data_IF_918914421356
#
_entry.id   IF_918914421356
#
_cell.length_a   1.000
_cell.length_b   1.000
_cell.length_c   1.000
_cell.angle_alpha   90.00
_cell.angle_beta   90.00
_cell.angle_gamma   90.00
#
_symmetry.space_group_name_H-M   'P 1'
#
loop_
_entity.id
_entity.type
_entity.pdbx_description
1 polymer ?
#
# COMPACT_ATOMS: atom_id res chain seq x y z
N UNK A 1 -14.94 35.43 -5.99
CA UNK A 1 -15.87 34.99 -5.17
C UNK A 1 -17.59 35.08 -5.20
N UNK A 2 -18.30 35.49 -7.03
CA UNK A 2 -19.28 35.77 -7.27
C UNK A 2 -19.62 35.10 -8.64
N UNK A 3 -19.26 34.63 -9.51
CA UNK A 3 -19.42 34.11 -10.96
C UNK A 3 -18.87 32.67 -11.23
N UNK A 4 -19.72 31.72 -10.32
CA UNK A 4 -19.79 30.19 -10.70
C UNK A 4 -20.87 29.29 -10.36
N UNK A 5 -22.29 30.37 -9.58
CA UNK A 5 -23.58 30.00 -9.34
C UNK A 5 -24.62 30.07 -10.03
N UNK A 6 -24.34 29.95 -11.67
CA UNK A 6 -25.49 30.05 -12.80
C UNK A 6 -25.45 29.07 -13.73
N UNK A 7 -25.21 27.98 -13.67
CA UNK A 7 -25.91 27.07 -14.74
C UNK A 7 -26.59 25.57 -14.17
N UNK A 8 -26.93 25.28 -13.20
CA UNK A 8 -27.67 24.33 -12.70
C UNK A 8 -29.30 24.35 -13.52
N UNK A 9 -29.60 23.32 -14.14
CA UNK A 9 -31.25 23.07 -14.73
C UNK A 9 -31.33 22.44 -16.15
N UNK A 10 -30.74 21.51 -16.40
CA UNK A 10 -31.68 20.63 -16.87
C UNK A 10 -30.85 19.18 -17.35
N UNK A 11 -31.72 17.72 -17.52
CA UNK A 11 -31.76 16.50 -16.98
C UNK A 11 -31.90 15.96 -15.90
N UNK A 12 -33.16 15.78 -15.39
CA UNK A 12 -33.27 15.10 -14.44
C UNK A 12 -34.49 13.68 -15.86
N UNK A 13 -33.68 13.24 -15.44
CA UNK A 13 -34.74 11.90 -16.39
C UNK A 13 -34.45 10.72 -15.33
N UNK A 14 -35.64 9.81 -15.02
CA UNK A 14 -35.30 8.76 -13.84
C UNK A 14 -34.26 8.00 -14.60
N UNK A 15 -32.95 7.89 -14.38
CA UNK A 15 -32.21 6.51 -14.33
C UNK A 15 -32.22 5.45 -13.90
N UNK A 16 -33.01 4.59 -14.68
CA UNK A 16 -33.14 2.91 -13.64
C UNK A 16 -32.16 2.85 -12.87
N UNK A 17 -32.04 2.62 -11.74
CA UNK A 17 -31.14 2.37 -11.10
C UNK A 17 -30.65 0.78 -11.13
N UNK A 18 -29.70 0.56 -11.87
CA UNK A 18 -29.02 -0.53 -12.26
C UNK A 18 -28.46 -1.04 -10.94
N UNK A 19 -28.99 -2.05 -10.38
CA UNK A 19 -28.45 -3.25 -9.40
C UNK A 19 -27.26 -3.66 -10.08
N UNK A 20 -26.00 -3.12 -9.17
CA UNK A 20 -25.20 -3.84 -10.07
C UNK A 20 -25.15 -5.23 -9.80
N UNK A 21 -24.27 -5.73 -11.37
CA UNK A 21 -24.42 -7.30 -10.37
C UNK A 21 -23.67 -7.31 -9.03
N UNK A 22 -24.09 -8.86 -8.75
CA UNK A 22 -23.08 -9.38 -7.49
C UNK A 22 -21.52 -9.75 -7.84
N UNK A 23 -21.17 -9.30 -6.90
CA UNK A 23 -19.46 -9.25 -7.87
C UNK A 23 -19.35 -10.57 -8.02
N UNK A 24 -18.28 -10.75 -9.12
CA UNK A 24 -18.02 -11.98 -9.75
C UNK A 24 -17.24 -13.11 -8.71
N UNK A 25 -18.32 -14.22 -8.47
CA UNK A 25 -17.15 -15.22 -7.88
C UNK A 25 -15.86 -15.31 -8.09
N UNK A 26 -14.62 -14.77 -7.07
CA UNK A 26 -13.21 -14.57 -7.43
C UNK A 26 -12.98 -16.18 -7.76
N UNK A 27 -12.84 -15.82 -9.18
CA UNK A 27 -12.13 -17.51 -9.85
C UNK A 27 -10.97 -17.28 -9.44
N UNK A 28 -10.39 -18.72 -8.67
CA UNK A 28 -8.98 -19.05 -8.20
C UNK A 28 -8.35 -18.79 -9.18
N UNK A 29 -7.12 -18.27 -9.38
CA UNK A 29 -6.08 -18.17 -10.28
C UNK A 29 -5.62 -20.17 -10.40
N UNK A 30 -5.04 -20.10 -11.42
CA UNK A 30 -4.69 -21.67 -11.94
C UNK A 30 -3.80 -22.04 -11.19
N UNK A 31 -3.78 -23.48 -11.00
CA UNK A 31 -2.12 -24.16 -10.15
C UNK A 31 -1.30 -23.94 -10.60
N UNK A 32 -0.93 -23.40 -12.61
CA UNK A 32 -0.21 -22.86 -13.04
C UNK A 32 0.74 -21.06 -12.37
N UNK A 33 -0.49 -20.54 -12.49
CA UNK A 33 -0.20 -19.11 -11.99
C UNK A 33 0.06 -19.11 -10.03
N UNK A 34 -0.89 -20.08 -10.23
CA UNK A 34 -0.23 -20.14 -7.99
C UNK A 34 1.18 -20.71 -8.07
N UNK A 35 1.36 -21.65 -8.20
CA UNK A 35 2.78 -22.40 -7.99
C UNK A 35 4.18 -21.13 -8.46
N UNK A 36 3.96 -20.88 -9.87
CA UNK A 36 4.81 -19.55 -10.83
C UNK A 36 4.77 -18.32 -9.53
N UNK A 37 3.55 -17.34 -8.91
CA UNK A 37 3.58 -16.54 -8.31
C UNK A 37 4.05 -16.91 -6.66
N UNK A 38 3.87 -17.65 -6.64
CA UNK A 38 4.27 -17.91 -5.06
C UNK A 38 5.77 -18.68 -5.02
N UNK A 39 6.41 -19.17 -6.13
CA UNK A 39 7.84 -19.06 -6.05
C UNK A 39 8.47 -17.95 -6.44
N UNK A 40 8.05 -17.31 -7.28
CA UNK A 40 8.57 -15.75 -7.09
C UNK A 40 8.70 -14.98 -5.77
N UNK A 41 7.35 -14.80 -5.18
CA UNK A 41 6.93 -14.03 -4.46
C UNK A 41 7.79 -14.38 -2.85
N UNK A 42 7.99 -15.74 -3.02
CA UNK A 42 8.72 -17.21 -1.49
C UNK A 42 10.01 -16.52 -1.17
N UNK A 43 10.60 -15.94 -2.95
CA UNK A 43 12.21 -15.57 -2.75
C UNK A 43 12.53 -14.47 -2.33
N UNK A 44 11.47 -13.77 -1.76
CA UNK A 44 12.01 -12.33 -1.06
C UNK A 44 10.88 -11.97 -0.21
N UNK A 45 9.51 -12.06 -0.09
CA UNK A 45 8.79 -11.47 0.96
C UNK A 45 8.10 -12.92 1.96
N UNK A 46 8.89 -12.13 2.81
CA UNK A 46 9.42 -13.49 4.18
C UNK A 46 7.39 -13.22 4.64
N UNK A 47 6.76 -12.05 4.64
CA UNK A 47 5.41 -11.77 4.88
C UNK A 47 4.75 -12.89 4.46
N UNK A 48 4.95 -13.13 3.02
CA UNK A 48 4.00 -13.99 2.42
C UNK A 48 4.56 -15.57 2.90
N UNK A 49 5.62 -16.23 3.15
CA UNK A 49 6.13 -16.94 3.66
C UNK A 49 5.64 -17.98 4.85
N UNK A 50 4.93 -17.08 5.46
CA UNK A 50 4.53 -17.15 6.86
C UNK A 50 2.82 -17.33 6.83
N UNK A 51 2.41 -17.01 5.87
CA UNK A 51 1.43 -17.23 5.38
C UNK A 51 0.79 -19.04 5.39
N UNK A 52 -0.63 -19.40 5.98
CA UNK A 52 -1.32 -20.78 5.96
C UNK A 52 -1.43 -20.80 4.14
N UNK A 53 -1.75 -22.25 3.80
CA UNK A 53 -1.68 -22.43 2.35
C UNK A 53 -2.85 -21.63 1.52
N UNK A 54 -4.16 -21.74 2.61
CA UNK A 54 -5.64 -21.06 2.04
C UNK A 54 -5.09 -19.12 1.58
N UNK A 55 -4.53 -18.63 3.04
CA UNK A 55 -4.06 -17.53 2.95
C UNK A 55 -3.15 -17.44 1.67
N UNK A 56 -2.19 -17.52 1.45
CA UNK A 56 -1.61 -18.13 0.02
C UNK A 56 -2.31 -17.86 -1.36
N UNK A 57 -3.12 -18.85 -1.36
CA UNK A 57 -3.87 -18.71 -2.29
C UNK A 57 -5.06 -17.47 -2.28
N UNK A 58 -5.49 -16.65 -1.04
CA UNK A 58 -5.74 -15.72 -1.48
C UNK A 58 -5.16 -14.60 -1.99
N UNK A 59 -4.31 -14.80 -1.16
CA UNK A 59 -2.70 -13.18 -1.70
C UNK A 59 -2.67 -13.35 -2.87
N UNK A 60 -1.69 -14.79 -3.82
CA UNK A 60 -1.74 -14.61 -5.27
C UNK A 60 -3.24 -14.65 -6.08
N UNK A 61 -3.98 -14.74 -5.72
CA UNK A 61 -5.54 -14.18 -6.18
C UNK A 61 -5.51 -12.33 -6.90
N UNK A 62 -5.13 -11.82 -5.40
CA UNK A 62 -5.20 -10.73 -5.50
C UNK A 62 -3.85 -9.81 -6.28
N UNK A 63 -2.78 -10.78 -5.85
CA UNK A 63 -1.77 -10.25 -7.06
C UNK A 63 -1.63 -10.45 -8.01
N UNK A 64 -2.91 -11.52 -8.90
CA UNK A 64 -2.79 -11.69 -10.28
C UNK A 64 -4.01 -10.27 -10.73
N UNK A 65 -4.68 -9.95 -9.65
CA UNK A 65 -6.16 -9.17 -9.72
C UNK A 65 -5.55 -8.19 -9.94
N UNK A 66 -4.48 -7.84 -9.01
CA UNK A 66 -3.69 -6.04 -8.92
C UNK A 66 -2.98 -6.64 -10.55
N UNK A 67 -2.34 -7.32 -11.18
CA UNK A 67 -1.54 -6.82 -12.17
C UNK A 67 -2.35 -6.80 -13.29
N UNK A 68 -3.28 -7.43 -13.60
CA UNK A 68 -4.14 -7.85 -14.34
C UNK A 68 -5.00 -6.24 -14.58
N UNK A 69 -5.09 -5.08 -13.60
CA UNK A 69 -5.39 -3.72 -13.74
C UNK A 69 -4.17 -2.50 -13.91
N UNK A 70 -3.29 -3.09 -13.69
CA UNK A 70 -1.94 -2.38 -14.15
C UNK A 70 -1.12 -2.02 -15.16
N UNK A 71 -0.51 -1.22 -15.54
CA UNK A 71 0.11 -1.01 -16.89
C UNK A 71 1.45 -0.87 -16.40
N UNK A 72 2.79 -1.52 -16.33
CA UNK A 72 3.93 -1.63 -15.87
C UNK A 72 5.16 -0.37 -17.20
N UNK A 73 5.36 0.27 -16.30
CA UNK A 73 6.89 1.36 -17.43
C UNK A 73 7.53 0.54 -17.05
N UNK A 74 9.12 0.48 -18.03
CA UNK A 74 10.29 0.37 -17.30
C UNK A 74 11.36 1.55 -18.03
N UNK A 75 11.81 1.90 -17.17
CA UNK A 75 12.90 2.99 -17.40
C UNK A 75 14.05 2.51 -17.06
N UNK A 76 14.99 2.61 -17.87
CA UNK A 76 16.41 2.37 -17.96
C UNK A 76 16.92 0.61 -17.33
N UNK A 77 15.50 -0.07 -17.82
CA UNK A 77 15.76 -1.76 -17.12
C UNK A 77 15.37 -2.55 -18.13
N UNK A 78 15.06 -4.02 -18.65
CA UNK A 78 14.46 -4.38 -19.47
C UNK A 78 13.36 -5.27 -18.13
N UNK A 79 12.12 -5.47 -19.33
CA UNK A 79 11.09 -6.04 -18.45
C UNK A 79 11.76 -7.29 -17.84
N UNK A 80 10.97 -7.45 -16.77
CA UNK A 80 11.49 -9.15 -15.81
C UNK A 80 9.96 -9.65 -15.63
N UNK A 81 9.69 -10.88 -15.28
CA UNK A 81 8.81 -11.52 -15.42
C UNK A 81 8.35 -11.42 -13.58
N UNK A 82 9.70 -11.23 -12.81
CA UNK A 82 9.26 -11.32 -11.40
C UNK A 82 9.13 -9.63 -10.96
N UNK A 83 9.17 -8.73 -11.82
CA UNK A 83 9.20 -7.41 -11.29
C UNK A 83 7.72 -6.81 -11.04
N UNK A 84 6.77 -7.84 -12.06
CA UNK A 84 5.19 -7.46 -11.60
C UNK A 84 4.61 -8.07 -10.66
N UNK A 85 5.03 -9.24 -10.11
CA UNK A 85 4.70 -10.25 -9.56
C UNK A 85 4.93 -9.53 -7.78
N UNK A 86 6.40 -9.17 -8.39
CA UNK A 86 6.91 -8.63 -6.40
C UNK A 86 6.40 -7.34 -6.56
N UNK A 87 5.96 -6.30 -7.22
CA UNK A 87 5.78 -4.79 -7.16
C UNK A 87 4.16 -5.19 -6.62
N UNK A 88 3.30 -6.01 -7.47
CA UNK A 88 1.86 -6.39 -7.25
C UNK A 88 1.86 -7.23 -5.60
N UNK A 89 2.78 -8.00 -4.94
CA UNK A 89 3.17 -8.63 -3.85
C UNK A 89 2.75 -7.53 -2.93
N UNK A 90 3.87 -6.53 -3.16
CA UNK A 90 4.03 -5.97 -2.11
C UNK A 90 2.74 -4.68 -2.14
N UNK A 91 2.12 -4.33 -2.89
CA UNK A 91 0.57 -4.10 -2.95
C UNK A 91 -0.51 -4.28 -1.95
N UNK A 92 0.01 -5.86 -2.23
CA UNK A 92 -1.02 -6.29 -1.38
C UNK A 92 -0.45 -7.03 -0.25
N UNK A 93 0.83 -7.11 0.25
CA UNK A 93 1.01 -6.95 1.29
C UNK A 93 0.38 -5.87 2.40
N UNK A 94 0.52 -4.65 1.79
CA UNK A 94 0.09 -3.27 2.82
C UNK A 94 -1.65 -3.29 2.31
N UNK A 95 -2.37 -3.95 1.78
CA UNK A 95 -3.50 -3.83 1.55
C UNK A 95 -4.43 -5.27 2.01
N UNK A 96 -3.71 -6.45 2.27
CA UNK A 96 -3.80 -7.58 2.52
C UNK A 96 -5.33 -8.35 3.68
N UNK A 97 -5.41 -6.86 4.56
CA UNK A 97 -6.61 -7.54 5.27
C UNK A 97 -7.54 -6.05 4.64
N UNK A 98 -7.61 -5.60 3.62
CA UNK A 98 -8.74 -4.73 3.16
C UNK A 98 -9.28 -5.41 2.14
N UNK A 99 -10.76 -4.91 2.11
CA UNK A 99 -11.64 -4.93 1.16
C UNK A 99 -11.38 -4.85 -0.08
N UNK A 100 -10.99 -3.65 -0.30
CA UNK A 100 -10.48 -2.78 -1.45
C UNK A 100 -8.90 -2.25 -1.71
N UNK A 101 -8.35 -3.86 -1.84
CA UNK A 101 -6.86 -3.59 -2.34
C UNK A 101 -6.54 -3.11 -3.61
N UNK A 102 -7.10 -2.91 -4.71
CA UNK A 102 -6.86 -3.10 -6.00
C UNK A 102 -6.03 -1.46 -6.18
N UNK A 103 -6.05 -0.27 -5.12
CA UNK A 103 -5.74 1.04 -5.27
C UNK A 103 -5.89 0.93 -6.68
N UNK A 104 -7.42 1.51 -7.04
CA UNK A 104 -7.91 1.34 -8.54
C UNK A 104 -7.55 2.58 -9.13
N UNK A 105 -7.24 3.86 -8.38
CA UNK A 105 -6.98 5.47 -9.32
C UNK A 105 -4.91 4.98 -10.10
N UNK A 106 -4.11 4.30 -9.19
CA UNK A 106 -2.83 4.20 -9.81
C UNK A 106 -3.21 3.10 -10.84
N UNK A 107 -3.66 2.92 -12.31
CA UNK A 107 -3.10 2.40 -13.54
C UNK A 107 -1.91 2.42 -13.82
N UNK A 108 -0.95 2.92 -13.55
CA UNK A 108 0.26 2.99 -14.06
C UNK A 108 1.65 2.28 -13.24
N UNK A 109 2.32 2.20 -12.96
CA UNK A 109 3.47 1.82 -12.25
C UNK A 109 4.80 2.24 -13.11
N UNK A 110 5.80 2.91 -12.97
CA UNK A 110 6.62 3.35 -13.51
C UNK A 110 7.95 2.44 -12.70
N UNK A 111 8.97 1.76 -12.91
CA UNK A 111 9.62 1.37 -12.52
C UNK A 111 10.96 1.21 -13.40
N UNK A 112 11.45 2.12 -12.44
CA UNK A 112 13.11 2.46 -12.72
C UNK A 112 14.38 1.80 -12.18
N UNK A 113 15.43 2.15 -12.64
CA UNK A 113 16.60 0.88 -12.67
C UNK A 113 17.30 0.98 -11.21
N UNK A 114 17.51 2.65 -10.62
CA UNK A 114 18.37 2.78 -9.88
C UNK A 114 17.30 3.83 -9.47
N UNK A 115 17.97 4.90 -8.81
CA UNK A 115 17.65 5.93 -7.53
C UNK A 115 18.01 7.37 -8.80
N UNK A 116 16.92 7.60 -8.74
CA UNK A 116 16.71 8.87 -10.43
C UNK A 116 16.55 10.80 -9.89
N UNK A 117 16.47 11.19 -10.37
CA UNK A 117 16.24 12.85 -10.51
C UNK A 117 15.13 13.34 -10.98
N UNK A 118 14.44 14.06 -10.48
CA UNK A 118 13.12 14.89 -10.90
C UNK A 118 13.90 15.87 -11.66
N UNK A 119 13.20 16.83 -13.25
CA UNK A 119 13.82 17.91 -13.29
C UNK A 119 13.46 18.94 -12.52
N UNK A 120 14.72 19.32 -12.16
CA UNK A 120 14.87 21.00 -11.05
C UNK A 120 14.56 20.19 -9.84
N UNK A 121 15.16 18.95 -9.69
CA UNK A 121 15.54 19.01 -8.02
C UNK A 121 16.79 18.19 -7.96
N UNK A 122 17.34 18.66 -6.98
CA UNK A 122 18.63 18.37 -6.11
C UNK A 122 18.81 16.89 -6.09
N UNK A 123 17.61 16.42 -5.12
CA UNK A 123 17.63 14.93 -4.35
C UNK A 123 17.44 14.42 -5.28
N UNK A 124 18.07 12.82 -4.50
CA UNK A 124 17.44 11.84 -5.58
C UNK A 124 16.61 11.08 -4.89
N UNK A 125 15.71 10.38 -5.82
CA UNK A 125 14.32 9.85 -5.59
C UNK A 125 14.75 8.35 -5.52
N UNK A 126 14.00 7.75 -4.95
CA UNK A 126 14.10 6.14 -4.83
C UNK A 126 12.83 5.31 -5.12
N UNK A 127 11.71 6.20 -4.96
CA UNK A 127 10.48 6.31 -5.13
C UNK A 127 9.63 7.79 -5.16
N UNK A 128 8.73 7.26 -5.54
CA UNK A 128 7.52 8.79 -5.47
C UNK A 128 5.98 8.11 -6.20
N UNK A 129 5.15 8.62 -5.09
CA UNK A 129 3.42 8.60 -5.49
C UNK A 129 3.01 10.06 -6.13
N UNK A 130 2.60 10.07 -7.58
CA UNK A 130 2.06 11.02 -8.66
C UNK A 130 0.46 10.84 -8.59
N UNK A 131 0.05 11.81 -8.77
CA UNK A 131 -1.61 11.16 -9.43
C UNK A 131 -1.43 10.75 -10.82
N UNK A 132 -0.24 10.53 -11.70
CA UNK A 132 -0.15 9.78 -12.87
C UNK A 132 0.34 8.51 -12.60
N UNK A 133 1.06 8.08 -11.92
CA UNK A 133 1.27 6.52 -10.83
C UNK A 133 2.10 6.21 -10.15
N UNK A 134 2.60 5.31 -9.69
CA UNK A 134 3.22 4.95 -8.47
C UNK A 134 5.09 4.98 -9.25
N UNK A 135 5.75 5.44 -8.60
CA UNK A 135 7.30 5.37 -8.80
C UNK A 135 8.37 4.44 -7.98
N UNK A 136 8.96 3.76 -8.38
CA UNK A 136 9.85 2.41 -7.62
C UNK A 136 11.13 2.63 -8.48
N UNK A 137 12.32 2.50 -7.67
CA UNK A 137 13.93 2.35 -7.79
C UNK A 137 13.37 1.03 -7.63
N UNK A 138 13.90 -0.31 -8.89
CA UNK A 138 14.21 -1.45 -8.57
C UNK A 138 15.16 -1.98 -7.64
N UNK A 139 16.46 -1.78 -7.97
CA UNK A 139 17.50 -1.44 -7.16
C UNK A 139 17.03 -1.62 -5.35
N UNK A 140 16.03 -0.47 -5.18
CA UNK A 140 15.96 -0.34 -4.21
C UNK A 140 14.90 -0.60 -3.54
N UNK A 141 13.81 -1.26 -4.26
CA UNK A 141 12.77 -2.19 -3.71
C UNK A 141 13.55 -3.40 -3.51
N UNK A 142 14.55 -4.07 -4.28
CA UNK A 142 14.98 -5.28 -3.94
C UNK A 142 16.11 -5.15 -2.51
N UNK A 143 16.34 -4.35 -2.12
CA UNK A 143 16.88 -4.37 -0.99
C UNK A 143 16.36 -4.02 0.36
N UNK A 144 14.95 -3.03 -0.21
CA UNK A 144 13.97 -3.29 0.56
C UNK A 144 13.33 -4.56 1.42
N UNK A 145 13.93 -5.51 0.80
CA UNK A 145 13.44 -6.93 0.61
C UNK A 145 14.58 -7.71 1.29
N UNK A 146 15.76 -7.52 0.95
CA UNK A 146 17.04 -8.26 1.85
C UNK A 146 17.38 -8.20 2.94
N UNK A 147 16.63 -7.22 3.82
CA UNK A 147 16.70 -6.70 5.74
C UNK A 147 15.37 -6.40 5.95
N UNK A 148 14.95 -6.99 7.35
CA UNK A 148 13.89 -7.20 7.25
C UNK A 148 13.73 -6.57 8.82
N UNK A 149 15.13 -5.78 9.10
CA UNK A 149 14.94 -5.25 10.97
C UNK A 149 15.19 -3.98 10.70
N UNK A 150 15.97 -3.56 9.09
CA UNK A 150 16.20 -2.18 9.53
C UNK A 150 14.79 -1.43 9.40
N UNK A 151 14.00 -1.13 9.23
CA UNK A 151 12.66 -1.07 9.01
C UNK A 151 12.51 0.33 7.71
N UNK A 152 13.37 -0.16 6.86
CA UNK A 152 13.68 0.37 5.44
C UNK A 152 13.22 -0.44 4.79
N UNK A 153 12.13 -0.07 3.56
CA UNK A 153 11.33 -0.58 2.39
C UNK A 153 10.09 0.06 1.73
N UNK A 154 11.04 0.54 0.79
CA UNK A 154 10.60 1.56 -0.41
C UNK A 154 9.65 1.05 -0.83
N UNK A 155 9.42 -0.28 -1.45
CA UNK A 155 8.04 -0.85 -1.49
C UNK A 155 6.93 -0.82 -1.05
N UNK A 156 7.15 -1.13 0.52
CA UNK A 156 5.56 -1.00 1.56
C UNK A 156 5.58 0.78 1.75
N UNK A 157 6.74 1.84 1.55
CA UNK A 157 6.51 3.21 1.68
C UNK A 157 5.54 3.48 0.72
N UNK A 158 5.84 3.30 -0.31
CA UNK A 158 5.11 4.14 -1.81
C UNK A 158 3.87 3.46 -1.86
N UNK A 159 3.75 2.02 -1.27
CA UNK A 159 2.55 1.37 -1.38
C UNK A 159 1.61 2.22 -0.39
N UNK A 160 2.21 2.36 0.49
CA UNK A 160 1.37 2.97 1.59
C UNK A 160 0.77 4.97 1.65
N UNK A 161 1.81 5.66 0.59
CA UNK A 161 1.45 6.59 0.22
C UNK A 161 -0.03 6.33 -0.77
N UNK A 162 0.44 5.62 -1.84
CA UNK A 162 -0.75 5.05 -2.69
C UNK A 162 -2.38 5.01 -2.36
N UNK A 163 -1.97 3.63 -1.15
CA UNK A 163 -3.29 3.42 -0.41
C UNK A 163 -3.76 4.68 -0.05
N UNK A 164 -2.66 5.64 0.90
CA UNK A 164 -3.76 7.31 1.39
C UNK A 164 -3.96 7.74 0.17
N UNK A 165 -3.58 7.68 -0.81
CA UNK A 165 -3.99 8.86 -2.03
C UNK A 165 -5.38 8.37 -2.55
N UNK A 166 -5.41 6.55 -2.99
CA UNK A 166 -6.33 6.22 -3.79
C UNK A 166 -7.48 6.52 -2.06
N UNK A 167 -7.34 6.31 -1.13
CA UNK A 167 -8.81 6.37 -0.45
C UNK A 167 -8.94 8.02 -0.28
N UNK A 168 -8.84 9.05 -0.21
CA UNK A 168 -8.67 10.48 -0.28
C UNK A 168 -8.70 11.03 -1.42
N UNK A 169 -8.23 10.83 -2.81
CA UNK A 169 -8.11 11.79 -3.80
C UNK A 169 -9.21 10.85 -5.03
N UNK A 170 -9.10 9.56 -5.03
CA UNK A 170 -9.99 8.90 -5.97
C UNK A 170 -11.25 8.98 -6.02
N UNK A 171 -11.62 8.67 -7.74
CA UNK A 171 -13.60 9.38 -7.74
C UNK A 171 -14.08 7.84 -7.05
N UNK A 172 -12.96 6.52 -7.61
CA UNK A 172 -13.50 4.97 -7.13
C UNK A 172 -12.28 4.26 -6.71
N UNK A 173 -13.37 2.95 -5.82
CA UNK A 173 -12.26 2.14 -4.89
C UNK A 173 -11.94 2.81 -3.84
N UNK A 174 -12.40 3.81 -3.27
CA UNK A 174 -12.48 4.74 -2.01
C UNK A 174 -13.47 3.45 -1.13
N UNK A 175 -12.33 2.97 0.03
CA UNK A 175 -12.72 1.90 1.41
C UNK A 175 -12.79 2.85 2.53
N UNK A 176 -14.24 3.04 2.80
CA UNK A 176 -15.00 3.59 3.92
C UNK A 176 -14.67 3.19 5.17
N UNK A 177 -14.29 2.12 5.76
CA UNK A 177 -13.82 1.39 6.77
C UNK A 177 -12.16 1.85 6.85
N UNK A 178 -11.62 1.63 5.87
CA UNK A 178 -9.86 2.15 6.07
C UNK A 178 -10.30 4.29 6.22
N UNK A 179 -11.11 5.14 5.50
CA UNK A 179 -11.12 6.16 5.50
C UNK A 179 -11.39 6.35 7.37
N UNK A 180 -12.22 5.91 7.75
CA UNK A 180 -12.89 5.81 9.39
C UNK A 180 -11.44 5.35 10.35
N UNK A 181 -11.16 4.57 9.65
CA UNK A 181 -10.13 4.29 10.48
C UNK A 181 -8.75 4.82 11.07
N UNK A 182 -8.41 5.37 9.79
CA UNK A 182 -7.37 5.86 9.22
C UNK A 182 -7.34 8.01 9.70
N UNK A 183 -8.61 8.24 10.13
CA UNK A 183 -9.39 9.76 10.87
C UNK A 183 -8.89 9.14 12.10
N UNK A 184 -9.11 8.16 12.48
CA UNK A 184 -8.74 7.39 14.02
C UNK A 184 -7.40 7.53 14.25
N UNK A 185 -6.66 7.07 13.35
CA UNK A 185 -5.36 6.63 13.32
C UNK A 185 -4.70 8.48 13.43
N UNK A 186 -5.53 8.78 12.91
CA UNK A 186 -4.19 10.25 12.86
C UNK A 186 -4.76 11.17 14.19
N UNK A 187 -6.11 10.95 14.65
CA UNK A 187 -6.33 11.70 15.76
C UNK A 187 -5.61 11.11 16.99
N UNK A 188 -5.36 9.93 17.10
CA UNK A 188 -4.29 8.78 18.41
C UNK A 188 -2.84 9.08 17.78
N UNK A 189 -2.68 9.03 16.60
CA UNK A 189 -0.91 9.71 16.45
C UNK A 189 -0.20 10.96 16.39
N UNK A 190 -1.32 11.92 16.10
CA UNK A 190 -0.93 13.31 16.09
C UNK A 190 -0.13 13.97 17.73
N UNK A 191 -0.90 13.41 18.69
CA UNK A 191 0.31 13.02 19.63
C UNK A 191 1.35 12.69 20.27
N UNK A 192 1.08 11.47 19.68
CA UNK A 192 2.82 10.75 19.41
C UNK A 192 3.90 11.57 18.98
N UNK A 193 3.47 12.04 17.54
CA UNK A 193 4.57 12.95 16.81
C UNK A 193 4.59 14.13 17.10
N UNK A 194 3.62 14.50 17.78
CA UNK A 194 4.05 15.97 18.77
C UNK A 194 5.03 15.92 19.86
N UNK A 195 4.96 14.36 20.34
CA UNK A 195 5.93 13.94 21.53
C UNK A 195 7.10 13.19 21.07
N UNK A 196 7.18 12.80 20.18
CA UNK A 196 8.69 12.30 19.41
C UNK A 196 8.89 13.36 18.14
N UNK A 197 8.63 14.97 18.31
CA UNK A 197 9.11 15.76 17.29
C UNK A 197 10.11 16.81 18.83
N UNK A 198 9.26 16.60 19.98
CA UNK A 198 9.49 17.35 20.73
C UNK A 198 10.72 17.30 21.60
N UNK A 199 10.45 15.86 22.01
CA UNK A 199 11.34 14.88 22.91
C UNK A 199 12.62 14.44 22.10
N UNK A 200 12.54 14.54 20.46
CA UNK A 200 13.87 14.02 19.70
C UNK A 200 14.06 12.42 19.88
N UNK A 201 13.36 11.52 20.40
CA UNK A 201 13.85 10.40 20.44
C UNK A 201 12.38 9.53 19.94
N UNK A 202 12.55 8.38 19.17
CA UNK A 202 11.53 7.65 18.53
C UNK A 202 12.05 6.55 18.03
N UNK A 203 11.41 5.31 18.60
CA UNK A 203 11.98 4.11 17.36
C UNK A 203 11.62 4.13 16.00
N UNK A 204 10.80 4.84 15.50
CA UNK A 204 11.02 5.22 13.75
C UNK A 204 12.22 6.29 13.31
N UNK A 205 12.21 6.01 12.25
CA UNK A 205 13.57 6.66 11.60
C UNK A 205 13.42 8.85 11.86
N UNK A 206 14.39 9.15 11.71
CA UNK A 206 13.86 10.83 11.68
C UNK A 206 12.99 11.05 10.64
N UNK A 207 13.42 10.65 9.69
CA UNK A 207 12.74 10.58 7.83
C UNK A 207 10.84 10.40 8.66
N UNK A 208 9.91 9.94 9.36
CA UNK A 208 8.99 10.39 9.78
C UNK A 208 8.61 11.26 10.25
N UNK A 209 9.62 12.18 10.79
CA UNK A 209 9.07 13.69 11.08
C UNK A 209 9.01 14.67 10.65
N UNK A 210 9.82 14.03 9.16
CA UNK A 210 9.51 15.46 8.01
C UNK A 210 8.10 16.08 7.95
N UNK A 211 7.00 15.02 7.72
CA UNK A 211 5.12 15.24 7.68
C UNK A 211 4.50 14.46 7.87
N UNK A 212 3.08 14.48 8.08
CA UNK A 212 2.30 13.21 8.28
C UNK A 212 2.45 12.48 7.52
N UNK A 213 2.42 12.60 6.15
CA UNK A 213 2.71 11.33 5.26
C UNK A 213 3.27 10.80 5.15
N UNK A 214 5.16 11.01 5.64
CA UNK A 214 5.93 10.50 5.98
C UNK A 214 5.72 9.63 6.99
N UNK A 215 5.07 10.09 8.40
CA UNK A 215 4.90 9.77 9.32
C UNK A 215 4.19 7.93 9.32
N UNK A 216 3.18 8.37 8.65
CA UNK A 216 2.14 7.36 7.95
C UNK A 216 2.92 6.07 7.09
N UNK A 217 3.92 6.72 5.93
CA UNK A 217 4.52 5.79 5.41
C UNK A 217 5.71 4.81 6.16
N UNK A 218 6.60 5.90 7.01
CA UNK A 218 7.12 5.08 7.66
C UNK A 218 7.01 4.07 9.21
N UNK A 219 5.64 4.66 9.28
CA UNK A 219 4.99 3.57 10.60
C UNK A 219 4.63 2.28 9.47
N UNK A 220 4.37 2.22 8.50
CA UNK A 220 3.79 1.34 7.74
C UNK A 220 5.31 0.36 7.90
N UNK A 221 6.10 0.60 7.21
CA UNK A 221 7.71 0.25 7.08
C UNK A 221 7.79 -0.88 8.29
N UNK A 222 8.18 0.13 9.07
CA UNK A 222 8.19 -0.59 10.71
C UNK A 222 7.22 -1.63 10.79
N UNK A 223 5.91 -1.21 10.53
CA UNK A 223 4.98 -2.49 10.90
C UNK A 223 4.92 -3.56 10.18
N UNK A 224 5.86 -3.78 9.09
CA UNK A 224 5.85 -5.22 7.99
C UNK A 224 7.12 -5.18 8.40
N UNK A 225 8.12 -4.63 8.73
CA UNK A 225 9.66 -4.87 8.85
C UNK A 225 10.18 -5.56 10.17
N UNK A 226 9.69 -5.15 11.10
CA UNK A 226 10.08 -5.32 12.55
C UNK A 226 8.73 -5.19 13.18
N UNK A 227 8.11 -5.58 13.29
CA UNK A 227 6.39 -5.95 14.01
C UNK A 227 6.58 -6.20 15.29
N UNK A 228 7.56 -6.41 15.83
CA UNK A 228 7.68 -7.34 17.13
C UNK A 228 8.26 -5.94 17.92
N UNK A 229 8.96 -5.30 17.45
CA UNK A 229 9.82 -3.96 18.19
C UNK A 229 9.56 -2.63 18.31
N UNK A 230 8.63 -2.71 16.74
CA UNK A 230 7.28 -1.47 16.96
C UNK A 230 5.92 -1.79 18.27
N UNK A 231 5.44 -3.06 18.24
CA UNK A 231 5.03 -3.69 19.57
C UNK A 231 5.33 -2.53 20.86
N UNK A 232 6.77 -3.36 20.94
CA UNK A 232 7.40 -3.07 21.99
C UNK A 232 7.78 -1.27 22.32
N UNK A 233 8.23 -0.80 21.40
CA UNK A 233 8.48 0.52 21.30
C UNK A 233 7.30 1.67 21.53
N UNK A 234 6.20 1.15 20.60
CA UNK A 234 5.56 2.75 20.00
C UNK A 234 4.14 1.75 19.98
N UNK A 235 3.80 0.86 20.91
CA UNK A 235 2.64 0.33 21.16
C UNK A 235 1.34 0.65 20.63
N UNK A 236 0.92 2.05 21.01
CA UNK A 236 -0.39 3.20 20.39
C UNK A 236 0.18 2.51 19.37
N UNK A 237 0.86 2.91 18.80
CA UNK A 237 0.85 3.06 17.12
C UNK A 237 0.52 1.64 16.58
N UNK A 238 1.15 0.91 17.40
CA UNK A 238 0.99 -0.59 16.59
C UNK A 238 -0.48 -0.97 16.83
N UNK A 239 -0.91 -0.81 17.50
CA UNK A 239 -2.66 -1.04 17.43
C UNK A 239 -3.13 -0.44 17.16
N UNK A 240 -2.94 0.94 16.72
CA UNK A 240 -3.43 1.93 15.48
C UNK A 240 -3.10 1.50 14.24
N UNK A 241 -2.04 0.75 13.61
CA UNK A 241 -1.61 -0.05 12.29
C UNK A 241 -2.39 -1.09 12.17
N UNK A 242 -2.73 -1.81 13.57
CA UNK A 242 -3.40 -3.13 13.07
C UNK A 242 -4.79 -2.56 12.70
N UNK A 243 -5.63 -1.86 13.67
CA UNK A 243 -7.19 -1.67 13.29
C UNK A 243 -7.27 -0.67 11.55
N UNK A 244 -6.24 0.16 11.42
CA UNK A 244 -6.70 0.85 10.13
C UNK A 244 -6.14 -0.11 8.82
N UNK A 245 -5.18 -0.97 8.97
CA UNK A 245 -4.52 -2.00 7.65
C UNK A 245 -5.46 -3.19 7.47
N UNK A 246 -6.10 -2.97 9.06
CA UNK A 246 -7.09 -4.56 9.13
C UNK A 246 -5.98 -6.01 9.47
N UNK A 247 -4.78 -5.57 10.24
CA UNK A 247 -4.06 -6.77 10.04
C UNK A 247 -2.98 -6.86 11.06
N UNK A 248 -2.54 -7.75 11.69
CA UNK A 248 -1.59 -8.19 12.50
C UNK A 248 -0.56 -8.93 11.76
N UNK A 249 0.76 -8.44 11.38
CA UNK A 249 1.92 -9.07 11.31
C UNK A 249 2.78 -10.17 12.23
N UNK A 250 2.82 -10.12 13.52
CA UNK A 250 2.94 -10.46 14.28
C UNK A 250 1.93 -11.97 14.33
N UNK A 251 1.43 -12.23 13.57
CA UNK A 251 0.41 -13.73 13.95
C UNK A 251 0.63 -14.33 12.23
N UNK A 252 0.10 -15.71 12.40
CA UNK A 252 0.14 -15.85 10.53
C UNK A 252 -0.49 -16.24 10.12
N UNK A 253 -1.88 -15.58 11.24
CA UNK A 253 -2.84 -15.50 10.13
C UNK A 253 -3.57 -13.97 9.50
N UNK A 254 -2.35 -13.15 9.94
CA UNK A 254 -2.04 -12.12 9.45
C UNK A 254 -3.52 -10.63 9.31
N UNK A 255 -4.72 -11.36 9.08
CA UNK A 255 -5.90 -10.68 8.69
C UNK A 255 -6.52 -10.87 10.10
N UNK A 256 -7.24 -9.51 10.66
CA UNK A 256 -7.91 -9.75 12.14
C UNK A 256 -9.14 -9.46 12.10
N UNK A 257 -10.06 -9.11 10.89
CA UNK A 257 -11.37 -9.34 10.60
C UNK A 257 -11.71 -9.57 9.47
N UNK A 258 -11.99 -10.85 8.59
CA UNK A 258 -11.80 -11.19 7.44
C UNK A 258 -12.83 -10.60 6.74
N UNK A 259 -13.67 -9.93 7.25
CA UNK A 259 -15.26 -9.08 6.79
C UNK A 259 -15.65 -8.30 6.74
N UNK A 260 -14.55 -7.08 6.39
CA UNK A 260 -14.92 -5.44 7.09
C UNK A 260 -13.96 -5.16 5.25
#
# INVERSE_FOLDING_TARGET
MLTFLRKLNHFFAPQKLEIPAPPPVEELVSDEIFNHYSYIISSRIQYFNELSYELKQKFVNRVHQYITLKQFHYIGLEPKDEIPVLTAASAIQVTFGLKSYLMQHFKNIYILADAYRMDNDEELYIGHVAPEGIYLSWKHFLFGYSDNTDNINVAVHEMSHALLFNNYFAKYGVDKNFRANYERFSTTTGPILADVITKRQSYLRNYALTNIHEFWAVSVEAFFENPADLKINMPQLYDALCRVLNQDPNTTQKILKPEL
#
